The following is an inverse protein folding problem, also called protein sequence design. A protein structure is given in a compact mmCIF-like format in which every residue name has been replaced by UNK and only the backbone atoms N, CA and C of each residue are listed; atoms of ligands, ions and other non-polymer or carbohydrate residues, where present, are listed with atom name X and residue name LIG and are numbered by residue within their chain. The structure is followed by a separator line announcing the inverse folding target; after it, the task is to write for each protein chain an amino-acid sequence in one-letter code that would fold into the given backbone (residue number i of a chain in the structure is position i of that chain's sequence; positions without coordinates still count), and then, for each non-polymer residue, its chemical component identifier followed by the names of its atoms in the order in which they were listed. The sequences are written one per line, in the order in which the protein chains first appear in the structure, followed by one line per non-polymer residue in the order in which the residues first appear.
data_IF_394932921702
#
_entry.id   IF_394932921702
#
_cell.length_a   1.000
_cell.length_b   1.000
_cell.length_c   1.000
_cell.angle_alpha   90.00
_cell.angle_beta   90.00
_cell.angle_gamma   90.00
#
_symmetry.space_group_name_H-M   'P 1'
#
loop_
_entity.id
_entity.type
_entity.pdbx_description
1 polymer ?
#
# COMPACT_ATOMS: atom_id res chain seq x y z
N UNK A 1 -44.94 -26.48 -11.15
CA UNK A 1 -44.63 -25.77 -10.38
C UNK A 1 -43.76 -24.88 -10.88
N UNK A 2 -43.73 -23.54 -10.93
CA UNK A 2 -42.99 -22.84 -11.49
C UNK A 2 -42.07 -22.38 -10.71
N UNK A 3 -40.43 -22.18 -11.13
CA UNK A 3 -39.45 -21.71 -10.02
C UNK A 3 -39.13 -20.36 -10.50
N UNK A 4 -39.37 -19.46 -9.62
CA UNK A 4 -39.44 -17.77 -9.01
C UNK A 4 -38.02 -17.21 -9.53
N UNK A 5 -37.80 -17.13 -11.08
CA UNK A 5 -36.47 -16.43 -11.10
C UNK A 5 -36.32 -15.03 -10.55
N UNK A 6 -35.85 -14.86 -9.30
CA UNK A 6 -35.33 -13.68 -9.10
C UNK A 6 -34.65 -13.11 -9.46
N UNK A 7 -34.44 -11.73 -10.98
CA UNK A 7 -33.87 -11.52 -11.68
C UNK A 7 -33.64 -9.50 -11.37
N UNK A 8 -33.26 -9.14 -10.71
CA UNK A 8 -32.55 -7.90 -11.16
C UNK A 8 -33.38 -6.45 -10.79
N UNK A 9 -32.63 -5.55 -10.41
CA UNK A 9 -33.30 -4.01 -10.46
C UNK A 9 -33.33 -3.33 -11.61
N UNK A 10 -33.38 -4.24 -12.64
CA UNK A 10 -33.60 -3.29 -14.17
C UNK A 10 -32.22 -2.83 -14.78
N UNK A 11 -30.98 -3.45 -14.33
CA UNK A 11 -29.50 -2.82 -15.11
C UNK A 11 -29.74 -3.89 -16.24
N UNK A 12 -29.17 -3.21 -17.55
CA UNK A 12 -28.74 -4.09 -18.65
C UNK A 12 -27.49 -4.95 -18.45
N UNK A 13 -27.03 -4.45 -17.78
CA UNK A 13 -25.43 -4.57 -17.49
C UNK A 13 -25.27 -4.56 -15.96
N UNK A 14 -24.47 -5.39 -14.95
CA UNK A 14 -23.83 -5.24 -13.73
C UNK A 14 -22.49 -5.48 -13.85
N UNK A 15 -21.23 -5.40 -13.27
CA UNK A 15 -19.85 -5.83 -13.07
C UNK A 15 -20.04 -5.60 -11.30
N UNK A 16 -19.00 -6.83 -10.60
CA UNK A 16 -19.28 -7.34 -9.68
C UNK A 16 -18.10 -6.21 -9.52
N UNK A 17 -17.18 -5.82 -8.37
CA UNK A 17 -15.86 -5.43 -8.71
C UNK A 17 -15.41 -5.71 -7.41
N UNK A 18 -15.68 -6.91 -6.63
CA UNK A 18 -14.98 -8.15 -5.50
C UNK A 18 -14.19 -7.01 -4.55
N UNK A 19 -14.86 -6.38 -4.15
CA UNK A 19 -14.35 -4.94 -2.88
C UNK A 19 -14.46 -5.49 -1.49
N UNK A 20 -13.06 -5.88 -0.76
CA UNK A 20 -12.93 -6.27 0.07
C UNK A 20 -12.67 -5.10 1.27
N UNK A 21 -13.35 -5.20 2.31
CA UNK A 21 -12.69 -4.17 3.29
C UNK A 21 -13.66 -3.83 4.43
N UNK A 22 -13.53 -3.26 5.36
CA UNK A 22 -14.16 -2.92 6.32
C UNK A 22 -14.77 -1.49 6.20
N UNK A 23 -14.02 -0.52 5.65
CA UNK A 23 -14.63 0.87 5.58
C UNK A 23 -14.84 0.95 4.16
N UNK A 24 -16.50 1.76 4.15
CA UNK A 24 -17.24 1.30 2.52
C UNK A 24 -17.04 3.07 2.38
N UNK A 25 -16.29 4.00 2.45
CA UNK A 25 -16.13 5.40 1.63
C UNK A 25 -14.50 5.23 1.28
N UNK A 26 -13.18 4.16 1.67
CA UNK A 26 -12.14 3.70 1.27
C UNK A 26 -12.80 2.16 0.32
N UNK A 27 -13.57 1.91 0.34
CA UNK A 27 -14.25 1.14 -0.80
C UNK A 27 -14.85 1.37 -2.46
N UNK A 28 -15.68 2.35 -2.38
CA UNK A 28 -16.43 3.26 -3.17
C UNK A 28 -15.82 3.99 -4.23
N UNK A 29 -14.44 4.45 -3.21
CA UNK A 29 -13.39 5.58 -3.79
C UNK A 29 -12.36 4.65 -4.50
N UNK A 30 -11.98 3.66 -4.29
CA UNK A 30 -11.39 2.87 -5.13
C UNK A 30 -12.11 2.26 -6.49
N UNK A 31 -13.39 1.87 -6.20
CA UNK A 31 -14.32 1.74 -7.42
C UNK A 31 -14.57 2.72 -8.67
N UNK A 32 -14.55 4.10 -7.71
CA UNK A 32 -14.85 5.19 -8.49
C UNK A 32 -13.95 5.35 -9.67
N UNK A 33 -14.73 4.89 -11.03
CA UNK A 33 -13.98 5.73 -12.13
C UNK A 33 -13.62 6.90 -12.47
N UNK A 34 -14.66 7.59 -12.30
CA UNK A 34 -14.32 9.55 -12.18
C UNK A 34 -13.23 9.66 -11.83
N UNK A 35 -12.63 9.25 -10.36
CA UNK A 35 -11.68 9.51 -9.59
C UNK A 35 -10.28 8.32 -10.06
N UNK A 36 -10.54 7.41 -10.92
CA UNK A 36 -9.72 6.43 -10.87
C UNK A 36 -9.42 6.37 -12.85
N UNK A 37 -10.26 7.32 -13.70
CA UNK A 37 -9.65 7.88 -14.87
C UNK A 37 -8.61 8.97 -14.92
N UNK A 38 -8.08 8.93 -14.08
CA UNK A 38 -6.90 9.56 -14.51
C UNK A 38 -5.64 8.59 -13.51
N UNK A 39 -6.12 7.48 -12.78
CA UNK A 39 -5.02 6.65 -12.60
C UNK A 39 -4.12 6.08 -13.31
N UNK A 40 -4.10 6.28 -14.65
CA UNK A 40 -2.87 6.00 -15.42
C UNK A 40 -1.41 6.70 -14.73
N UNK A 41 -1.76 7.68 -13.80
CA UNK A 41 -0.23 7.95 -12.90
C UNK A 41 -0.82 7.48 -11.49
N UNK A 42 -0.22 6.46 -11.20
CA UNK A 42 0.21 5.84 -10.40
C UNK A 42 1.24 6.57 -9.96
N UNK A 43 1.48 7.82 -9.53
CA UNK A 43 2.58 8.16 -9.96
C UNK A 43 3.61 7.84 -9.69
N UNK A 44 4.67 7.50 -10.30
CA UNK A 44 5.92 7.21 -10.58
C UNK A 44 6.46 7.50 -9.06
N UNK A 45 7.20 6.52 -7.55
CA UNK A 45 7.48 6.80 -6.60
C UNK A 45 8.60 7.27 -6.59
N UNK A 46 8.54 8.61 -6.28
CA UNK A 46 9.43 9.69 -6.55
C UNK A 46 10.86 9.57 -5.97
N UNK A 47 11.90 9.75 -6.83
CA UNK A 47 13.36 9.63 -6.35
C UNK A 47 13.32 10.05 -4.82
N UNK A 48 14.11 9.16 -3.94
CA UNK A 48 14.50 9.38 -2.90
C UNK A 48 15.48 10.75 -2.10
N UNK A 49 15.23 11.64 -2.00
CA UNK A 49 16.89 12.38 -2.63
C UNK A 49 17.15 13.57 -1.18
N UNK A 50 16.99 13.09 -0.10
CA UNK A 50 16.76 14.09 1.25
C UNK A 50 17.78 15.44 0.63
N UNK A 51 17.38 16.32 0.94
CA UNK A 51 18.27 17.65 1.04
C UNK A 51 18.41 18.20 2.39
N UNK A 52 19.52 18.34 3.06
CA UNK A 52 18.93 19.08 4.36
C UNK A 52 18.31 20.52 4.85
N UNK A 53 17.68 20.87 5.34
CA UNK A 53 16.65 21.75 5.61
C UNK A 53 16.96 22.87 6.30
N UNK A 54 16.73 23.79 5.69
CA UNK A 54 16.87 25.23 7.13
C UNK A 54 15.47 25.32 7.57
N UNK A 55 15.79 25.27 9.16
CA UNK A 55 14.66 25.18 10.21
C UNK A 55 14.97 26.65 10.77
N UNK A 56 13.90 27.01 11.94
CA UNK A 56 14.08 28.04 12.54
C UNK A 56 15.30 27.88 13.78
N UNK A 57 15.77 26.93 13.82
CA UNK A 57 16.36 26.46 14.92
C UNK A 57 18.05 25.80 14.38
N UNK A 58 18.29 25.96 12.71
CA UNK A 58 19.36 25.29 12.45
C UNK A 58 19.27 24.55 11.37
N UNK A 59 19.98 23.77 10.48
CA UNK A 59 20.18 23.23 9.48
C UNK A 59 19.69 21.67 10.14
N UNK A 60 18.45 21.14 9.58
CA UNK A 60 18.20 19.37 9.97
C UNK A 60 19.06 18.46 8.72
N UNK A 61 20.00 17.93 9.33
CA UNK A 61 20.80 17.13 8.99
C UNK A 61 20.13 15.65 9.08
N UNK A 62 19.29 15.47 9.91
CA UNK A 62 18.51 14.32 10.39
C UNK A 62 17.45 13.66 9.40
N UNK A 63 17.07 14.53 8.93
CA UNK A 63 15.80 14.85 7.35
C UNK A 63 15.07 14.05 7.61
N UNK A 64 14.36 14.45 9.32
CA UNK A 64 13.01 13.65 9.49
C UNK A 64 12.31 14.36 8.79
N UNK A 65 11.63 15.62 8.42
CA UNK A 65 10.42 16.19 7.65
C UNK A 65 10.30 16.22 6.33
N UNK A 66 11.44 15.70 5.91
CA UNK A 66 11.67 15.20 4.30
C UNK A 66 10.96 13.48 4.65
N UNK A 67 11.38 12.65 5.41
CA UNK A 67 11.09 11.50 5.13
C UNK A 67 9.76 11.21 5.96
N UNK A 68 9.08 12.92 6.31
CA UNK A 68 7.94 12.58 6.41
C UNK A 68 6.90 12.83 5.48
N UNK A 69 7.48 14.52 5.04
CA UNK A 69 6.60 14.66 3.80
C UNK A 69 7.01 13.82 2.45
N UNK A 70 7.73 12.90 2.47
CA UNK A 70 7.87 11.92 1.27
C UNK A 70 7.39 10.62 1.65
N UNK A 71 6.93 10.16 2.79
CA UNK A 71 5.42 9.51 2.92
C UNK A 71 4.78 9.61 3.02
N UNK A 72 4.28 11.06 3.32
CA UNK A 72 2.94 11.60 3.09
C UNK A 72 2.78 11.83 1.49
N UNK A 73 3.41 12.10 0.84
CA UNK A 73 3.46 12.73 -0.92
C UNK A 73 3.38 10.97 -1.49
N UNK A 74 3.70 9.44 -0.96
CA UNK A 74 3.40 8.17 -1.40
C UNK A 74 2.23 7.66 -1.37
N UNK A 75 2.13 8.14 0.27
CA UNK A 75 0.56 7.48 1.00
C UNK A 75 -0.55 8.08 -0.03
N UNK A 76 -0.49 9.56 -0.26
CA UNK A 76 -1.43 10.54 -0.68
C UNK A 76 -2.52 10.76 -0.02
N UNK A 77 -3.18 11.80 -0.05
CA UNK A 77 -4.40 12.67 0.75
C UNK A 77 -5.88 11.44 1.24
N UNK A 78 -5.82 11.33 2.67
CA UNK A 78 -6.38 9.68 2.86
C UNK A 78 -6.56 8.99 2.27
N UNK A 79 -5.68 8.05 3.13
CA UNK A 79 -4.93 6.48 2.36
C UNK A 79 -6.18 6.14 2.89
N UNK A 80 -6.37 4.53 2.07
CA UNK A 80 -7.05 3.50 2.38
C UNK A 80 -7.46 2.60 4.00
N UNK A 81 -8.49 2.49 4.23
CA UNK A 81 -7.97 1.84 5.63
C UNK A 81 -7.87 0.56 5.46
N UNK A 82 -6.80 0.08 6.04
CA UNK A 82 -6.48 -1.22 5.47
C UNK A 82 -5.51 -1.36 7.03
N UNK A 83 -6.38 -2.91 7.31
CA UNK A 83 -6.40 -3.72 9.14
C UNK A 83 -5.62 -4.75 9.31
N UNK A 84 -5.51 -5.49 7.40
CA UNK A 84 -4.66 -6.55 7.86
C UNK A 84 -3.97 -6.60 6.78
N UNK A 85 -2.35 -6.88 6.74
CA UNK A 85 -1.82 -7.19 5.30
C UNK A 85 -0.89 -8.48 5.85
N UNK A 86 -0.83 -9.11 4.90
CA UNK A 86 -0.37 -10.26 4.70
C UNK A 86 0.87 -10.41 3.62
N UNK A 87 1.87 -10.81 3.87
CA UNK A 87 3.28 -10.38 3.09
C UNK A 87 3.68 -11.98 2.73
N UNK A 88 3.81 -12.29 1.77
CA UNK A 88 4.38 -13.67 1.62
C UNK A 88 5.61 -13.18 0.25
N UNK A 89 6.65 -13.47 0.44
CA UNK A 89 7.95 -13.22 -0.78
C UNK A 89 8.86 -14.81 -0.39
N UNK A 90 9.22 -15.11 -1.44
CA UNK A 90 10.33 -15.87 -1.32
C UNK A 90 11.33 -15.24 -2.58
N UNK A 91 12.70 -15.24 -1.76
CA UNK A 91 13.85 -15.11 -2.51
C UNK A 91 15.02 -15.73 -2.33
N UNK A 92 15.76 -16.18 -3.46
CA UNK A 92 16.73 -16.61 -2.85
C UNK A 92 18.25 -16.38 -1.62
N UNK A 93 18.54 -17.04 -1.41
CA UNK A 93 19.51 -16.95 0.12
C UNK A 93 20.58 -15.78 -0.70
N UNK A 94 21.10 -14.83 -0.16
CA UNK A 94 22.16 -13.68 -0.91
C UNK A 94 23.42 -14.13 -1.30
N UNK A 95 23.37 -15.45 -0.65
CA UNK A 95 24.74 -15.89 -0.72
C UNK A 95 24.47 -17.24 -1.27
N UNK A 96 24.27 -17.29 -2.67
CA UNK A 96 23.68 -18.92 -3.26
C UNK A 96 24.96 -19.62 -3.15
N UNK A 97 26.24 -19.57 -3.22
CA UNK A 97 27.46 -20.49 -3.15
C UNK A 97 27.15 -21.18 -1.65
N UNK A 98 26.70 -20.59 -0.57
CA UNK A 98 26.24 -21.05 0.97
C UNK A 98 25.36 -21.89 0.73
N UNK A 99 24.42 -21.20 0.40
CA UNK A 99 23.04 -21.90 0.60
C UNK A 99 22.21 -21.06 -0.47
N UNK A 100 21.76 -22.07 -1.92
CA UNK A 100 21.36 -22.45 -2.98
C UNK A 100 19.93 -23.34 -2.60
N UNK A 101 19.38 -22.26 -1.85
CA UNK A 101 17.95 -22.32 -1.19
C UNK A 101 16.78 -21.13 -1.03
N UNK A 102 16.21 -20.87 -1.79
CA UNK A 102 15.10 -19.91 -1.46
C UNK A 102 14.84 -19.58 0.41
N UNK A 103 14.62 -18.54 0.45
CA UNK A 103 14.18 -18.09 1.65
C UNK A 103 12.94 -17.23 1.94
N UNK A 104 11.87 -18.08 2.32
CA UNK A 104 10.50 -17.70 2.51
C UNK A 104 10.33 -16.50 3.53
N UNK A 105 10.10 -15.48 3.20
CA UNK A 105 9.63 -14.63 4.67
C UNK A 105 8.17 -14.54 4.24
N UNK A 106 7.28 -14.83 5.64
CA UNK A 106 5.68 -13.95 5.37
C UNK A 106 5.50 -13.10 6.64
N UNK A 107 5.23 -11.88 6.79
CA UNK A 107 5.10 -11.09 7.26
C UNK A 107 3.26 -10.67 7.29
N UNK A 108 2.71 -11.03 8.86
CA UNK A 108 1.83 -10.70 8.80
C UNK A 108 1.37 -9.30 10.29
N UNK A 109 0.76 -8.04 9.56
CA UNK A 109 0.27 -6.88 10.23
C UNK A 109 -0.83 -6.77 10.62
N UNK A 110 -1.25 -6.49 11.93
CA UNK A 110 -2.44 -6.21 11.90
C UNK A 110 -3.22 -4.78 12.56
N UNK A 111 -3.47 -4.08 12.49
CA UNK A 111 -3.91 -2.84 13.12
C UNK A 111 -5.30 -2.34 12.61
N UNK A 112 -5.59 -1.06 13.14
CA UNK A 112 -6.78 -0.62 12.67
C UNK A 112 -6.36 0.35 11.66
N UNK A 113 -5.27 0.92 11.55
CA UNK A 113 -5.44 1.75 10.27
C UNK A 113 -3.61 1.73 9.44
N UNK A 114 -3.22 1.04 8.77
CA UNK A 114 -2.09 0.64 8.44
C UNK A 114 -1.03 1.87 8.07
N UNK A 115 -1.89 2.73 7.12
CA UNK A 115 -0.97 4.55 6.63
C UNK A 115 -0.62 4.73 7.64
N UNK A 116 -1.32 4.91 8.85
CA UNK A 116 -1.08 5.83 10.16
C UNK A 116 -0.01 4.93 10.61
N UNK A 117 -0.15 3.96 10.74
CA UNK A 117 1.17 2.82 11.35
C UNK A 117 2.71 3.19 10.65
N UNK A 118 2.21 3.13 9.53
CA UNK A 118 3.54 3.17 8.71
C UNK A 118 4.25 4.51 9.02
N UNK A 119 3.24 5.38 8.71
CA UNK A 119 3.66 6.74 9.02
C UNK A 119 4.49 6.87 10.12
N UNK A 120 3.93 6.30 11.43
CA UNK A 120 4.06 6.27 12.50
C UNK A 120 5.95 5.85 12.95
N UNK A 121 6.21 4.45 12.01
CA UNK A 121 7.22 3.50 12.08
C UNK A 121 8.35 4.71 11.40
N UNK A 122 7.83 5.56 10.50
CA UNK A 122 9.09 5.85 9.83
C UNK A 122 9.93 7.67 10.52
N UNK A 123 8.32 8.04 11.08
CA UNK A 123 8.53 8.81 11.81
C UNK A 123 9.80 8.86 13.06
N UNK A 124 9.64 7.97 13.31
CA UNK A 124 10.86 7.42 14.70
C UNK A 124 11.98 6.59 14.54
N UNK A 125 11.46 6.42 13.11
CA UNK A 125 12.89 5.93 12.41
C UNK A 125 13.20 4.15 12.86
N UNK A 126 11.54 3.21 12.83
CA UNK A 126 11.74 2.32 13.03
C UNK A 126 11.42 1.79 11.11
N UNK A 127 11.31 2.39 10.53
CA UNK A 127 11.28 1.50 9.40
C UNK A 127 11.86 2.60 8.29
N UNK A 128 12.62 2.82 6.83
CA UNK A 128 13.01 3.87 6.24
C UNK A 128 11.67 4.28 5.30
N UNK A 129 11.75 5.29 4.81
CA UNK A 129 11.18 6.27 4.77
C UNK A 129 10.46 5.44 2.61
N UNK A 130 12.01 4.56 2.41
CA UNK A 130 11.90 3.75 1.22
C UNK A 130 11.82 2.01 1.11
N UNK A 131 11.48 1.70 2.82
CA UNK A 131 10.52 0.51 3.00
C UNK A 131 9.96 -0.31 1.44
N UNK A 132 10.06 -1.13 1.77
CA UNK A 132 8.66 -1.91 0.48
C UNK A 132 7.81 -2.15 1.20
N UNK A 133 7.25 -2.13 2.89
CA UNK A 133 6.20 -2.02 3.50
C UNK A 133 5.72 -0.69 2.66
N UNK A 134 6.30 0.72 2.69
CA UNK A 134 5.62 1.48 1.75
C UNK A 134 5.23 1.72 0.56
N UNK A 135 6.47 0.98 0.01
CA UNK A 135 6.17 0.88 -1.83
C UNK A 135 4.90 0.00 -1.95
N UNK A 136 4.62 -1.53 -1.25
CA UNK A 136 3.16 -2.92 -0.76
C UNK A 136 2.50 -1.98 -0.67
N UNK A 137 2.33 -0.94 0.23
CA UNK A 137 0.79 -0.06 0.44
C UNK A 137 0.45 0.71 -0.78
N UNK A 138 1.97 1.60 -0.96
CA UNK A 138 1.10 2.38 -2.39
C UNK A 138 0.71 1.58 -3.71
N UNK A 139 1.35 -0.01 -4.05
CA UNK A 139 0.72 -0.37 -4.88
C UNK A 139 -0.52 -1.28 -4.49
N UNK A 140 -0.91 -1.41 -3.15
CA UNK A 140 -2.00 -2.25 -3.10
C UNK A 140 -3.18 -1.39 -2.95
N UNK A 141 -4.16 -1.57 -4.19
CA UNK A 141 -5.35 -1.24 -4.45
C UNK A 141 -6.77 -1.88 -3.92
N UNK A 142 -6.80 -2.15 -3.03
CA UNK A 142 -7.34 -3.67 -2.11
C UNK A 142 -7.30 -3.96 -0.63
N UNK A 143 -8.09 -3.87 0.71
CA UNK A 143 -7.93 -4.13 1.85
C UNK A 143 -7.86 -6.02 2.05
N UNK A 144 -7.52 -6.72 1.09
CA UNK A 144 -7.44 -7.96 1.06
C UNK A 144 -6.50 -8.70 0.06
N UNK A 145 -5.13 -8.17 0.27
CA UNK A 145 -3.96 -8.85 -0.76
C UNK A 145 -3.09 -9.75 -0.32
N UNK A 146 -2.92 -11.00 -0.63
CA UNK A 146 -1.86 -11.89 -0.09
C UNK A 146 -0.62 -11.08 -1.57
N UNK A 147 -0.01 -10.60 -1.30
CA UNK A 147 1.43 -10.15 -2.06
C UNK A 147 2.53 -11.37 -2.03
N UNK A 148 2.62 -12.05 -3.25
CA UNK A 148 3.01 -12.86 -3.69
C UNK A 148 3.68 -11.99 -4.90
N UNK A 149 5.12 -11.86 -4.40
CA UNK A 149 6.71 -11.52 -5.26
C UNK A 149 7.46 -12.27 -5.99
N UNK A 150 6.68 -12.79 -7.48
CA UNK A 150 7.35 -13.76 -8.28
C UNK A 150 8.51 -12.63 -8.95
N UNK A 151 9.41 -12.43 -8.15
CA UNK A 151 10.43 -12.54 -9.22
C UNK A 151 11.13 -13.21 -9.82
N UNK A 152 11.02 -13.39 -11.57
CA UNK A 152 11.77 -14.10 -12.06
C UNK A 152 13.11 -14.13 -12.38
#
# INVERSE_FOLDING_TARGET
MQGVSKNRLGYKAYEIADLHGRDIPSLLRINDRAWNANADQLAEIPEYAPTPIITETGIDYTYKAYDENYVENILGPDPPKITDLTIKTSKPFFDASRLNKNINITINIKTDDLARSLKSWVSKGAIAPTSDLIKIFHQIKSNKISYSRDDD
#
